data_IF_658029030367
#
_entry.id   IF_658029030367
#
_cell.length_a   1.000
_cell.length_b   1.000
_cell.length_c   1.000
_cell.angle_alpha   90.00
_cell.angle_beta   90.00
_cell.angle_gamma   90.00
#
_symmetry.space_group_name_H-M   'P 1'
#
loop_
_entity.id
_entity.type
_entity.pdbx_description
1 polymer ?
#
# COMPACT_ATOMS: atom_id res chain seq x y z
N UNK A 1 0.43 14.28 -9.70
CA UNK A 1 1.17 13.01 -9.05
C UNK A 1 0.97 11.43 -9.48
N UNK A 2 1.68 10.63 -9.75
CA UNK A 2 1.82 9.81 -10.57
C UNK A 2 0.94 8.88 -8.79
N UNK A 3 -0.30 7.50 -9.26
CA UNK A 3 -0.98 7.40 -8.22
C UNK A 3 -0.62 5.74 -8.45
N UNK A 4 -0.62 5.10 -7.13
CA UNK A 4 -0.46 3.74 -7.22
C UNK A 4 -2.12 2.89 -6.77
N UNK A 5 -2.61 2.16 -8.08
CA UNK A 5 -3.70 1.38 -7.46
C UNK A 5 -3.55 0.41 -5.76
N UNK A 6 -4.77 0.98 -5.47
CA UNK A 6 -5.36 -0.24 -4.66
C UNK A 6 -6.57 -1.22 -5.36
N UNK A 7 -6.41 -2.52 -5.16
CA UNK A 7 -7.79 -3.45 -4.83
C UNK A 7 -8.16 -3.28 -3.67
N UNK A 8 -9.69 -3.30 -4.38
CA UNK A 8 -11.13 -2.71 -3.56
C UNK A 8 -11.92 -3.11 -4.09
N UNK A 9 -12.93 -4.12 -3.31
CA UNK A 9 -14.14 -4.66 -3.97
C UNK A 9 -15.30 -3.27 -3.95
N UNK A 10 -14.63 -2.05 -3.17
CA UNK A 10 -15.65 -0.49 -3.65
C UNK A 10 -15.51 -0.17 -4.34
N UNK A 11 -14.53 -0.68 -5.41
CA UNK A 11 -14.57 0.78 -6.83
C UNK A 11 -12.69 0.53 -7.07
N UNK A 12 -12.25 2.04 -7.42
CA UNK A 12 -10.88 1.80 -7.71
C UNK A 12 -10.68 3.16 -6.71
N UNK A 13 -9.53 2.57 -5.81
CA UNK A 13 -9.02 3.41 -4.87
C UNK A 13 -7.58 3.54 -5.28
N UNK A 14 -7.17 4.59 -5.02
CA UNK A 14 -5.32 4.88 -5.05
C UNK A 14 -5.08 5.98 -3.93
N UNK A 15 -3.72 5.11 -3.43
CA UNK A 15 -2.92 6.39 -3.14
C UNK A 15 -1.54 6.81 -3.63
N UNK A 16 -0.96 8.27 -3.24
CA UNK A 16 -0.18 8.94 -4.17
C UNK A 16 1.43 7.75 -4.34
N UNK A 17 1.79 8.06 -5.21
CA UNK A 17 2.87 6.96 -5.80
C UNK A 17 4.07 7.30 -5.24
N UNK A 18 4.12 8.59 -5.08
CA UNK A 18 5.85 9.33 -4.03
C UNK A 18 5.90 8.27 -2.32
N UNK A 19 4.39 8.56 -1.95
CA UNK A 19 4.22 8.00 -0.69
C UNK A 19 4.50 6.21 -0.56
N UNK A 20 4.39 5.47 -1.43
CA UNK A 20 4.70 4.02 -1.75
C UNK A 20 6.11 3.89 -1.79
N UNK A 21 6.29 4.98 -2.89
CA UNK A 21 8.08 4.69 -3.29
C UNK A 21 9.12 4.36 -2.35
N UNK A 22 8.97 5.14 -1.54
CA UNK A 22 10.41 4.45 -1.00
C UNK A 22 10.42 3.68 -0.27
N UNK A 23 8.97 2.52 -0.14
CA UNK A 23 9.15 0.92 0.72
C UNK A 23 9.46 0.16 -0.95
N UNK A 24 9.54 0.65 -1.90
CA UNK A 24 9.35 -0.10 -2.79
C UNK A 24 10.69 -1.61 -2.51
N UNK A 25 11.43 -1.58 -1.89
CA UNK A 25 12.71 -2.95 -1.20
C UNK A 25 11.49 -3.77 -0.33
N UNK A 26 10.13 -3.32 0.16
CA UNK A 26 9.61 -4.28 1.09
C UNK A 26 8.55 -4.73 -0.38
N UNK A 27 8.30 -4.27 -0.81
CA UNK A 27 7.67 -4.75 -2.08
C UNK A 27 8.50 -5.71 -2.62
N UNK A 28 9.24 -5.73 -3.14
CA UNK A 28 10.33 -6.55 -3.35
C UNK A 28 10.02 -7.92 -2.31
N UNK A 29 10.55 -7.55 -1.58
CA UNK A 29 10.45 -8.39 -0.39
C UNK A 29 9.34 -9.98 -0.11
N UNK A 30 8.13 -8.77 -0.20
CA UNK A 30 6.74 -9.47 0.25
C UNK A 30 6.04 -10.26 -0.80
N UNK A 31 6.65 -9.43 -2.14
CA UNK A 31 5.76 -10.00 -3.73
C UNK A 31 7.13 -10.55 -4.73
N UNK A 32 8.24 -11.81 -4.16
CA UNK A 32 8.86 -12.30 -4.83
C UNK A 32 9.74 -11.69 -5.76
N UNK A 33 10.49 -10.54 -5.76
CA UNK A 33 10.98 -9.75 -6.89
C UNK A 33 10.28 -8.74 -7.47
N UNK A 34 8.66 -8.13 -7.26
CA UNK A 34 7.81 -7.48 -8.11
C UNK A 34 8.11 -5.93 -7.23
N UNK A 35 8.34 -5.17 -8.77
CA UNK A 35 8.38 -3.64 -8.12
C UNK A 35 7.26 -3.48 -8.17
N UNK A 36 7.20 -1.74 -7.57
CA UNK A 36 5.87 -1.11 -7.44
C UNK A 36 5.50 -0.90 -8.95
N UNK A 37 6.40 -0.75 -9.94
CA UNK A 37 5.40 -0.08 -11.13
C UNK A 37 4.72 -1.75 -11.51
N UNK A 38 5.33 -3.13 -11.94
CA UNK A 38 4.83 -4.08 -12.01
C UNK A 38 3.56 -4.25 -11.20
N UNK A 39 3.68 -4.32 -10.00
CA UNK A 39 2.47 -4.19 -8.86
C UNK A 39 1.29 -3.40 -9.42
N UNK A 40 1.59 -2.26 -9.94
CA UNK A 40 0.92 -0.99 -10.78
C UNK A 40 -0.24 -1.65 -12.11
N UNK A 41 0.68 -2.11 -12.56
CA UNK A 41 0.58 -2.58 -14.34
C UNK A 41 -0.57 -4.03 -13.73
N UNK A 42 -0.56 -4.72 -13.08
CA UNK A 42 -1.27 -5.79 -12.68
C UNK A 42 -2.90 -5.63 -11.76
N UNK A 43 -2.50 -4.46 -11.38
CA UNK A 43 -4.03 -3.73 -10.72
C UNK A 43 -3.46 -3.64 -9.41
N UNK A 44 -2.41 -3.77 -8.64
CA UNK A 44 -2.24 -2.91 -7.79
C UNK A 44 -2.24 -3.77 -6.16
N UNK A 45 -2.33 -3.51 -4.88
CA UNK A 45 -2.12 -4.18 -4.09
C UNK A 45 -3.62 -4.03 -3.24
N UNK A 46 -3.97 -4.93 -2.45
CA UNK A 46 -5.49 -4.63 -1.21
C UNK A 46 -4.77 -3.53 -0.18
N UNK A 47 -5.66 -3.71 0.51
CA UNK A 47 -5.39 -2.48 1.63
C UNK A 47 -4.13 -3.21 2.76
N UNK A 48 -4.28 -4.55 2.90
CA UNK A 48 -3.40 -5.39 4.10
C UNK A 48 -1.72 -5.19 3.33
N UNK A 49 -1.93 -5.80 2.16
CA UNK A 49 -0.42 -5.84 1.28
C UNK A 49 0.17 -4.12 1.65
N UNK A 50 -1.22 -3.37 1.08
CA UNK A 50 -0.19 -1.94 0.66
C UNK A 50 0.42 -1.83 2.82
N UNK A 51 -0.66 -1.29 3.30
CA UNK A 51 -0.18 -1.51 4.80
C UNK A 51 1.06 -1.95 4.89
N UNK A 52 1.20 -3.23 4.85
CA UNK A 52 2.77 -4.06 5.15
C UNK A 52 4.06 -3.75 4.15
N UNK A 53 3.79 -2.70 3.32
CA UNK A 53 4.58 -2.28 2.00
C UNK A 53 4.85 -0.68 3.07
N UNK A 54 3.72 -0.07 3.22
CA UNK A 54 4.01 0.96 3.89
C UNK A 54 4.68 0.83 5.62
N UNK A 55 4.54 0.41 5.78
CA UNK A 55 5.53 -0.16 7.03
C UNK A 55 6.68 -1.06 7.28
N UNK A 56 7.29 -1.40 6.26
CA UNK A 56 8.49 -2.24 5.96
C UNK A 56 8.19 -3.76 6.81
N UNK A 57 6.95 -4.03 6.69
CA UNK A 57 6.72 -5.19 7.62
C UNK A 57 6.34 -6.52 6.49
N UNK A 58 5.86 -7.49 6.97
CA UNK A 58 5.60 -8.77 6.01
C UNK A 58 3.82 -8.71 5.69
N UNK A 59 3.51 -9.46 5.18
CA UNK A 59 1.99 -9.58 5.38
C UNK A 59 1.40 -10.15 6.18
N UNK A 60 0.25 -9.66 6.74
CA UNK A 60 -0.48 -10.65 8.27
C UNK A 60 -0.55 -12.14 7.93
N UNK A 61 -0.37 -12.81 8.03
CA UNK A 61 -0.93 -14.38 8.43
C UNK A 61 -2.34 -14.29 8.50
N UNK A 62 -2.74 -15.35 7.69
CA UNK A 62 -4.44 -15.54 8.11
C UNK A 62 -5.15 -15.21 9.36
N UNK A 63 -4.41 -15.42 10.49
CA UNK A 63 -4.64 -15.82 11.94
C UNK A 63 -3.93 -14.25 12.58
N UNK A 64 -3.30 -13.61 11.50
CA UNK A 64 -3.19 -11.99 12.29
C UNK A 64 -4.03 -11.05 11.00
N UNK A 65 -4.74 -11.34 10.14
CA UNK A 65 -5.48 -10.58 9.32
C UNK A 65 -6.42 -9.72 10.26
N UNK A 66 -7.01 -8.90 10.27
CA UNK A 66 -7.91 -7.89 11.10
C UNK A 66 -8.97 -8.12 10.14
N UNK A 67 -9.48 -6.70 9.35
CA UNK A 67 -10.25 -6.94 8.47
C UNK A 67 -9.98 -5.44 7.48
N UNK A 68 -10.40 -5.68 6.03
CA UNK A 68 -10.40 -4.80 5.04
C UNK A 68 -10.42 -3.30 5.70
N UNK A 69 -11.24 -2.90 6.52
CA UNK A 69 -11.35 -1.76 7.08
C UNK A 69 -10.65 -1.14 7.52
N UNK A 70 -9.93 -1.86 8.48
CA UNK A 70 -8.79 -1.57 9.22
C UNK A 70 -7.50 -1.16 8.58
N UNK A 71 -7.49 -1.82 8.01
CA UNK A 71 -5.85 -1.74 7.08
C UNK A 71 -6.34 -0.33 6.20
N UNK A 72 -7.98 -0.21 5.57
CA UNK A 72 -8.12 1.16 4.85
C UNK A 72 -7.58 2.09 5.23
N UNK A 73 -8.44 1.86 7.10
CA UNK A 73 -7.84 3.26 7.80
C UNK A 73 -6.73 3.68 8.47
N UNK A 74 -5.76 2.37 8.51
CA UNK A 74 -4.56 2.40 8.46
C UNK A 74 -3.84 2.88 7.62
N UNK A 75 -3.54 2.48 6.39
CA UNK A 75 -3.01 3.42 4.73
C UNK A 75 -3.60 4.88 4.92
N UNK A 76 -4.77 4.91 4.91
CA UNK A 76 -5.31 6.32 4.67
C UNK A 76 -4.82 7.34 5.71
N UNK A 77 -4.51 6.98 7.20
CA UNK A 77 -3.83 7.47 8.12
C UNK A 77 -2.45 7.73 7.84
N UNK A 78 -1.94 7.12 7.97
CA UNK A 78 -0.06 6.76 7.34
C UNK A 78 -0.22 8.18 6.02
N UNK A 79 -0.95 7.67 4.53
CA UNK A 79 -0.81 8.71 3.58
C UNK A 79 -1.27 9.65 3.97
N UNK A 80 -2.44 10.67 5.23
CA UNK A 80 -2.65 11.62 5.22
C UNK A 80 -1.39 12.44 6.13
N UNK A 81 -0.90 11.67 7.45
CA UNK A 81 0.47 12.41 7.84
C UNK A 81 1.79 12.30 7.38
N UNK A 82 1.68 11.24 5.59
CA UNK A 82 3.37 11.63 4.65
C UNK A 82 2.85 12.93 3.74
N UNK A 83 1.18 13.26 3.42
CA UNK A 83 1.11 14.07 2.85
C UNK A 83 1.36 15.23 3.14
N UNK A 84 1.15 15.69 4.53
CA UNK A 84 1.35 17.09 5.63
C UNK A 84 2.69 17.14 5.50
N UNK A 85 3.84 16.23 5.28
CA UNK A 85 5.54 16.54 5.29
C UNK A 85 5.66 16.26 4.35
N UNK A 86 5.32 16.15 3.36
CA UNK A 86 5.85 16.22 2.12
C UNK A 86 5.26 17.63 1.22
N UNK A 87 3.76 18.18 1.96
CA UNK A 87 3.29 19.16 0.64
C UNK A 87 3.17 20.57 1.95
N UNK A 88 2.82 20.53 3.16
CA UNK A 88 2.82 20.87 3.83
C UNK A 88 4.31 21.71 4.01
#
# INVERSE_FOLDING_TARGET
MKEFPIMTNKGKEYIPYDIIKPHEEQALKNHCGQTLDRLAARGGLSWAEAYAVLTDSKFPHRDQYISEEFYEKKVKEIVQGRKEELYG
#
